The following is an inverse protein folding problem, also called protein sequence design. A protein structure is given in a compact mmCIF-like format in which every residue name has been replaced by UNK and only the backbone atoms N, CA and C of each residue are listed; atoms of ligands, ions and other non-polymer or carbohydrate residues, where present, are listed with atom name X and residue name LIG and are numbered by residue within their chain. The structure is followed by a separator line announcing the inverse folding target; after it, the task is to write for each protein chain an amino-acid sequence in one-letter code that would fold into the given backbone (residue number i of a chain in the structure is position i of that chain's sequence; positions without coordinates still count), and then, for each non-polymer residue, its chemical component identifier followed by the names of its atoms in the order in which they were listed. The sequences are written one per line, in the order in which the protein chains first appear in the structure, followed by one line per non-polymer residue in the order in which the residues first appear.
data_IF_647898726888
#
_entry.id   IF_647898726888
#
_cell.length_a   1.000
_cell.length_b   1.000
_cell.length_c   1.000
_cell.angle_alpha   90.00
_cell.angle_beta   90.00
_cell.angle_gamma   90.00
#
_symmetry.space_group_name_H-M   'P 1'
#
loop_
_entity.id
_entity.type
_entity.pdbx_description
1 polymer ?
#
# COMPACT_ATOMS: atom_id res chain seq x y z
N UNK A 1 -43.16 56.80 10.58
CA UNK A 1 -42.22 55.00 10.44
C UNK A 1 -41.53 55.10 10.01
N UNK A 2 -40.77 53.74 11.15
CA UNK A 2 -39.41 53.49 11.32
C UNK A 2 -39.82 52.01 10.98
N UNK A 3 -39.05 51.81 9.68
CA UNK A 3 -38.44 50.11 9.23
C UNK A 3 -36.95 50.02 10.01
N UNK A 4 -37.90 48.96 10.63
CA UNK A 4 -35.78 48.17 11.34
C UNK A 4 -35.73 47.18 10.50
N UNK A 5 -34.77 46.88 10.02
CA UNK A 5 -34.61 45.82 9.20
C UNK A 5 -33.75 44.60 9.82
N UNK A 6 -34.78 43.48 9.52
CA UNK A 6 -34.03 42.19 10.17
C UNK A 6 -32.83 41.54 9.81
N UNK A 7 -32.02 41.22 10.61
CA UNK A 7 -30.40 40.53 10.72
C UNK A 7 -30.84 39.68 9.75
N UNK A 8 -30.20 40.01 8.30
CA UNK A 8 -29.32 38.78 7.32
C UNK A 8 -28.87 37.44 8.01
N UNK A 9 -29.30 36.62 7.60
CA UNK A 9 -28.48 35.04 8.36
C UNK A 9 -26.83 34.86 7.99
N UNK A 10 -26.81 35.24 8.76
CA UNK A 10 -24.87 34.62 8.40
C UNK A 10 -25.10 33.54 8.29
N UNK A 11 -24.81 33.19 6.22
CA UNK A 11 -24.52 32.01 5.83
C UNK A 11 -23.55 31.52 6.45
N UNK A 12 -22.88 30.49 7.20
CA UNK A 12 -21.60 29.78 7.43
C UNK A 12 -20.69 29.77 5.92
N UNK A 13 -19.54 29.81 6.12
CA UNK A 13 -19.08 29.86 4.81
C UNK A 13 -18.54 28.26 5.15
N UNK A 14 -19.37 27.26 4.08
CA UNK A 14 -19.04 26.09 3.82
C UNK A 14 -17.62 26.15 3.76
N UNK A 15 -16.25 25.44 4.46
CA UNK A 15 -15.05 25.34 3.48
C UNK A 15 -15.26 24.20 2.75
N UNK A 16 -16.23 24.38 1.67
CA UNK A 16 -15.78 23.45 0.40
C UNK A 16 -14.37 22.93 0.70
N UNK A 17 -13.46 22.53 0.65
CA UNK A 17 -11.73 22.41 0.62
C UNK A 17 -12.27 22.03 -1.05
N UNK A 18 -11.66 23.37 -1.58
CA UNK A 18 -11.65 23.10 -3.46
C UNK A 18 -10.55 22.29 -4.09
N UNK A 19 -10.10 22.00 -3.50
CA UNK A 19 -8.82 21.05 -4.21
C UNK A 19 -9.42 19.35 -4.57
N UNK A 20 -9.42 19.39 -5.55
CA UNK A 20 -10.05 17.83 -6.40
C UNK A 20 -8.10 17.85 -6.72
N UNK A 21 -7.95 16.37 -6.61
CA UNK A 21 -6.43 15.65 -6.92
C UNK A 21 -6.18 15.51 -8.15
N UNK A 22 -7.59 15.15 -9.08
CA UNK A 22 -7.81 15.50 -10.69
C UNK A 22 -7.17 16.65 -11.38
N UNK A 23 -7.27 17.71 -10.63
CA UNK A 23 -6.74 19.12 -11.55
C UNK A 23 -4.88 18.86 -11.15
N UNK A 24 -4.27 17.79 -10.78
CA UNK A 24 -2.75 17.85 -10.72
C UNK A 24 -2.31 16.72 -11.81
N UNK A 25 -3.00 16.37 -12.00
CA UNK A 25 -2.75 15.22 -13.49
C UNK A 25 -3.03 15.84 -15.05
N UNK A 26 -1.77 16.84 -14.80
CA UNK A 26 -1.55 17.15 -16.20
C UNK A 26 0.07 18.24 -16.09
N UNK A 27 0.73 18.53 -17.63
CA UNK A 27 1.88 18.94 -17.73
C UNK A 27 2.22 19.86 -17.96
N UNK A 28 3.09 20.41 -16.29
CA UNK A 28 4.41 21.28 -16.65
C UNK A 28 4.57 21.86 -15.31
N UNK A 29 4.19 21.65 -13.98
CA UNK A 29 4.68 21.48 -12.84
C UNK A 29 4.84 20.21 -11.93
N UNK A 30 5.34 19.57 -12.20
CA UNK A 30 5.66 18.15 -11.34
C UNK A 30 6.86 18.62 -10.18
N UNK A 31 6.01 18.56 -8.84
CA UNK A 31 6.67 18.90 -7.86
C UNK A 31 7.95 17.65 -7.84
N UNK A 32 9.26 17.94 -7.47
CA UNK A 32 10.42 17.06 -7.89
C UNK A 32 10.37 15.95 -6.67
N UNK A 33 10.48 14.70 -7.59
CA UNK A 33 10.22 14.00 -6.47
C UNK A 33 11.51 13.64 -5.40
N UNK A 34 11.10 13.34 -4.33
CA UNK A 34 11.67 13.30 -2.31
C UNK A 34 11.60 14.77 -2.20
N UNK A 35 11.11 15.97 -3.11
CA UNK A 35 10.80 17.22 -2.38
C UNK A 35 9.31 17.27 -1.62
N UNK A 36 9.62 18.40 -0.55
CA UNK A 36 8.35 18.47 0.27
C UNK A 36 6.83 18.76 -0.54
N UNK A 37 6.65 19.46 -1.55
CA UNK A 37 5.29 19.61 -2.25
C UNK A 37 5.26 17.85 -2.63
N UNK A 38 6.01 17.43 -3.22
CA UNK A 38 5.79 16.21 -3.59
C UNK A 38 5.38 15.46 -2.80
N UNK A 39 5.98 15.79 -1.46
CA UNK A 39 5.26 14.70 -0.42
C UNK A 39 3.51 14.69 0.24
N UNK A 40 3.29 16.23 -0.07
CA UNK A 40 1.96 16.58 -0.13
C UNK A 40 0.78 16.41 -0.81
N UNK A 41 1.00 16.23 -2.14
CA UNK A 41 0.68 15.21 -2.68
C UNK A 41 0.42 13.58 -2.84
N UNK A 42 1.48 13.00 -2.17
CA UNK A 42 1.44 11.62 -1.91
C UNK A 42 0.62 11.30 -0.54
N UNK A 43 0.68 12.22 0.19
CA UNK A 43 -0.05 11.90 1.20
C UNK A 43 -1.70 12.26 1.25
N UNK A 44 -1.78 13.08 0.58
CA UNK A 44 -3.66 13.21 -0.10
C UNK A 44 -3.94 12.75 -1.10
N UNK A 45 -3.04 11.19 -1.82
CA UNK A 45 -3.25 10.27 -2.31
C UNK A 45 -3.32 8.95 -1.53
N UNK A 46 -3.10 9.39 -0.06
CA UNK A 46 -3.61 8.22 0.93
C UNK A 46 -1.91 7.54 1.06
N UNK A 47 -0.88 7.77 0.21
CA UNK A 47 0.51 7.32 1.23
C UNK A 47 0.75 7.49 2.10
N UNK A 48 1.98 7.05 2.59
CA UNK A 48 2.83 6.73 3.61
C UNK A 48 4.24 7.16 3.10
N UNK A 49 4.41 8.51 3.88
CA UNK A 49 6.03 8.78 3.45
C UNK A 49 7.05 9.12 4.36
N UNK A 50 8.15 8.97 4.37
CA UNK A 50 9.44 8.55 5.32
C UNK A 50 10.16 9.71 4.62
N UNK A 51 11.69 10.21 5.34
CA UNK A 51 12.75 10.48 4.62
C UNK A 51 13.40 9.55 5.08
N UNK A 52 14.74 9.76 4.19
CA UNK A 52 15.78 8.48 4.23
C UNK A 52 17.04 8.81 5.77
N UNK A 53 16.47 9.96 6.17
CA UNK A 53 17.77 10.15 7.26
C UNK A 53 16.81 9.60 8.57
N UNK A 54 15.80 9.07 8.94
CA UNK A 54 14.54 8.95 9.54
C UNK A 54 15.71 7.68 10.46
N UNK A 55 15.88 7.70 11.96
CA UNK A 55 16.52 6.77 12.63
C UNK A 55 15.96 5.20 12.68
N UNK A 56 14.90 5.74 12.51
CA UNK A 56 13.78 4.04 12.84
C UNK A 56 13.32 3.78 11.25
N UNK A 57 13.64 2.39 11.28
CA UNK A 57 13.08 1.89 10.01
C UNK A 57 10.89 1.86 9.64
N UNK A 58 10.40 2.41 10.59
CA UNK A 58 9.53 2.16 10.43
C UNK A 58 8.54 3.87 10.88
N UNK A 59 9.11 4.95 10.63
CA UNK A 59 8.90 6.15 10.89
C UNK A 59 8.36 6.45 9.34
N UNK A 60 7.07 7.13 9.69
CA UNK A 60 6.61 7.49 8.29
C UNK A 60 5.42 8.73 8.94
N UNK A 61 4.97 9.41 7.99
CA UNK A 61 3.70 10.18 7.83
C UNK A 61 2.91 9.71 6.95
N UNK A 62 1.53 9.86 7.33
CA UNK A 62 0.00 9.21 7.10
C UNK A 62 -0.93 10.42 7.16
N UNK A 63 -1.89 10.61 6.60
CA UNK A 63 -2.98 11.41 6.61
C UNK A 63 -4.59 10.73 7.55
N UNK A 64 -4.72 11.68 8.59
CA UNK A 64 -5.54 11.19 9.45
C UNK A 64 -7.05 12.02 8.77
N UNK A 65 -8.05 10.71 8.48
CA UNK A 65 -9.17 11.44 7.71
C UNK A 65 -10.04 12.50 8.67
N UNK A 66 -11.23 13.30 8.35
CA UNK A 66 -11.83 14.08 9.20
C UNK A 66 -12.84 13.12 10.71
N UNK A 67 -12.67 13.46 11.37
CA UNK A 67 -13.38 12.41 12.31
C UNK A 67 -14.52 13.09 13.13
N UNK A 68 -15.20 12.30 14.01
CA UNK A 68 -16.25 13.17 14.89
C UNK A 68 -16.31 12.69 16.06
N UNK A 69 -15.10 13.44 17.29
CA UNK A 69 -15.50 12.50 18.44
C UNK A 69 -16.31 13.08 18.99
N UNK A 70 -17.41 12.92 19.63
CA UNK A 70 -18.85 12.93 19.99
C UNK A 70 -19.79 14.30 19.49
N UNK A 71 -19.61 15.07 20.17
CA UNK A 71 -19.81 16.42 19.07
C UNK A 71 -18.85 17.10 18.53
N UNK A 72 -17.73 16.92 18.35
CA UNK A 72 -16.71 17.83 17.83
C UNK A 72 -15.84 17.28 16.64
N UNK A 73 -16.40 18.05 15.59
CA UNK A 73 -15.61 17.42 14.32
C UNK A 73 -13.89 17.85 14.58
N UNK A 74 -13.22 16.63 13.85
CA UNK A 74 -11.64 16.99 14.03
C UNK A 74 -11.36 16.84 12.72
N UNK A 75 -10.94 17.94 12.48
CA UNK A 75 -10.47 17.96 11.30
C UNK A 75 -9.40 16.89 10.42
N UNK A 76 -9.27 16.49 9.13
CA UNK A 76 -8.14 16.39 8.70
C UNK A 76 -6.87 16.53 9.50
N UNK A 77 -5.85 15.90 9.29
CA UNK A 77 -4.68 16.42 9.44
C UNK A 77 -3.31 15.27 9.32
N UNK A 78 -2.11 15.67 8.87
CA UNK A 78 -1.07 14.37 9.05
C UNK A 78 -0.59 13.94 10.56
N UNK A 79 -0.35 12.37 10.57
CA UNK A 79 0.11 12.11 11.50
C UNK A 79 1.27 11.48 11.68
N UNK A 80 2.27 11.42 12.30
CA UNK A 80 3.76 10.82 12.49
C UNK A 80 3.84 9.54 13.01
N UNK A 81 4.02 8.52 12.53
CA UNK A 81 4.11 7.20 13.24
C UNK A 81 5.72 7.02 13.71
N UNK A 82 5.75 7.20 15.00
CA UNK A 82 7.08 6.74 15.85
C UNK A 82 6.98 5.23 15.53
N UNK A 83 6.76 4.34 16.26
CA UNK A 83 6.77 3.02 16.69
C UNK A 83 5.10 2.28 16.93
N UNK A 84 4.98 0.79 16.92
CA UNK A 84 3.54 0.44 17.14
C UNK A 84 3.09 1.15 18.83
N UNK A 85 2.17 1.64 18.67
CA UNK A 85 1.34 2.61 19.65
C UNK A 85 1.63 3.93 20.53
N UNK A 86 2.66 4.21 19.39
CA UNK A 86 2.86 5.90 19.30
C UNK A 86 3.23 6.57 18.14
N UNK A 87 2.27 7.27 18.09
CA UNK A 87 1.81 8.22 17.09
C UNK A 87 1.48 9.73 17.67
N UNK A 88 2.01 10.67 17.51
CA UNK A 88 1.40 12.16 17.06
C UNK A 88 0.83 13.12 15.76
N UNK A 89 0.37 14.05 16.06
CA UNK A 89 0.35 14.98 15.26
C UNK A 89 1.39 15.67 14.30
N UNK A 90 1.94 15.73 13.47
CA UNK A 90 2.18 16.02 12.70
C UNK A 90 2.81 18.16 12.50
N UNK A 91 4.02 18.61 12.26
CA UNK A 91 3.81 19.95 11.27
C UNK A 91 5.39 19.78 10.95
N UNK A 92 5.12 20.11 9.40
CA UNK A 92 6.47 20.25 8.93
C UNK A 92 7.64 21.63 9.86
N UNK A 93 8.77 21.22 10.24
CA UNK A 93 9.71 21.88 10.56
C UNK A 93 10.56 22.28 8.85
N UNK A 94 11.25 23.76 8.94
CA UNK A 94 12.40 24.18 8.39
C UNK A 94 12.87 23.27 7.75
N UNK A 95 13.15 21.83 8.07
CA UNK A 95 14.05 20.48 7.20
C UNK A 95 13.28 20.09 6.84
N UNK A 96 12.22 19.95 7.45
CA UNK A 96 11.40 18.89 6.90
C UNK A 96 10.58 19.67 4.88
N UNK A 97 10.77 21.00 4.87
CA UNK A 97 9.93 21.68 3.87
C UNK A 97 11.28 21.73 2.62
N UNK A 98 12.76 21.46 3.20
CA UNK A 98 13.88 21.93 2.43
C UNK A 98 14.37 20.47 1.95
N UNK A 99 13.95 19.19 2.68
CA UNK A 99 14.55 18.07 2.36
C UNK A 99 13.92 17.70 0.81
N UNK A 100 14.77 16.98 0.59
CA UNK A 100 14.59 16.39 -0.81
C UNK A 100 15.60 15.24 -0.97
N UNK A 101 15.43 14.18 0.38
CA UNK A 101 15.33 12.73 0.50
C UNK A 101 14.23 12.09 1.54
N UNK A 102 13.22 12.96 0.88
CA UNK A 102 11.52 12.11 1.08
C UNK A 102 11.76 10.92 -0.13
N UNK A 103 10.62 9.49 0.58
CA UNK A 103 10.41 8.56 0.03
C UNK A 103 9.50 8.35 0.34
N UNK A 104 8.65 7.27 -0.66
CA UNK A 104 6.99 6.54 0.26
C UNK A 104 7.88 5.40 0.67
N UNK A 105 7.51 4.91 2.12
CA UNK A 105 7.38 3.44 2.73
C UNK A 105 6.60 2.24 1.79
N UNK A 106 7.64 1.17 1.03
CA UNK A 106 6.92 0.58 0.65
C UNK A 106 7.05 -0.68 1.23
N UNK A 107 6.62 -0.97 2.50
CA UNK A 107 6.95 -2.21 3.39
C UNK A 107 5.50 -2.70 3.41
N UNK A 108 5.07 -3.92 3.89
CA UNK A 108 3.91 -4.84 3.86
C UNK A 108 4.42 -6.11 4.45
N UNK A 109 4.04 -6.10 6.16
CA UNK A 109 4.27 -6.96 6.82
C UNK A 109 3.09 -7.86 7.68
N UNK A 110 2.78 -9.04 7.44
CA UNK A 110 1.75 -9.70 7.62
C UNK A 110 1.83 -10.99 8.38
N UNK A 111 1.37 -12.28 8.84
CA UNK A 111 1.32 -13.52 9.19
C UNK A 111 0.55 -13.55 8.74
N UNK A 112 0.67 -15.09 7.93
CA UNK A 112 -0.59 -16.19 7.04
C UNK A 112 -0.28 -17.41 7.86
N UNK A 113 -1.05 -18.23 7.57
CA UNK A 113 -1.02 -19.79 7.67
C UNK A 113 -0.88 -20.06 5.79
N UNK A 114 0.16 -20.81 5.76
CA UNK A 114 0.43 -21.89 4.58
C UNK A 114 -0.30 -22.71 4.31
N UNK A 115 -1.40 -22.51 3.39
CA UNK A 115 -2.18 -23.54 2.14
C UNK A 115 -1.77 -23.94 1.26
N UNK A 116 -2.41 -25.29 0.99
CA UNK A 116 -2.30 -26.04 -0.22
C UNK A 116 -3.55 -25.75 -1.38
N UNK A 117 -3.45 -25.59 -2.43
CA UNK A 117 -4.62 -25.77 -3.48
C UNK A 117 -3.95 -26.61 -4.56
N UNK A 118 -4.99 -27.77 -4.62
CA UNK A 118 -4.77 -28.59 -5.67
C UNK A 118 -5.56 -28.32 -6.68
N UNK A 119 -4.92 -28.60 -8.20
CA UNK A 119 -5.40 -28.44 -9.23
C UNK A 119 -4.65 -29.51 -10.24
N UNK A 120 -5.68 -29.97 -11.47
CA UNK A 120 -5.75 -30.98 -12.86
C UNK A 120 -3.77 -30.74 -12.63
N UNK A 121 -3.68 -29.07 -13.34
CA UNK A 121 -2.42 -28.53 -14.15
C UNK A 121 -1.02 -28.23 -12.91
N UNK A 122 -1.32 -27.96 -11.43
CA UNK A 122 -0.49 -27.45 -10.79
C UNK A 122 -0.65 -27.75 -9.56
N UNK A 123 0.02 -27.80 -8.68
CA UNK A 123 -0.08 -27.54 -7.26
C UNK A 123 0.06 -26.37 -6.81
N UNK A 124 -1.12 -25.56 -6.08
CA UNK A 124 -0.69 -24.11 -5.36
C UNK A 124 -0.44 -23.85 -4.54
N UNK A 125 0.90 -23.68 -3.61
CA UNK A 125 1.19 -23.05 -2.44
C UNK A 125 1.36 -21.60 -1.79
N UNK A 126 0.58 -21.63 -0.71
CA UNK A 126 0.96 -20.28 -0.03
C UNK A 126 -0.59 -20.11 1.16
N UNK A 127 -0.49 -18.45 0.73
CA UNK A 127 -1.94 -17.83 1.43
C UNK A 127 -3.17 -17.54 0.33
N UNK A 128 -4.05 -17.52 0.89
CA UNK A 128 -5.47 -17.75 -0.25
C UNK A 128 -6.69 -17.52 0.48
N UNK A 129 -6.71 -15.96 0.59
CA UNK A 129 -7.61 -15.15 1.39
C UNK A 129 -9.47 -15.56 1.17
N UNK A 130 -9.69 -16.11 0.82
CA UNK A 130 -10.94 -16.78 0.26
C UNK A 130 -11.05 -18.48 1.11
N UNK A 131 -9.66 -18.89 1.63
CA UNK A 131 -9.88 -19.66 2.31
C UNK A 131 -10.04 -19.55 3.94
N UNK A 132 -10.10 -20.22 5.01
CA UNK A 132 -10.33 -20.04 6.21
C UNK A 132 -8.93 -19.18 6.82
N UNK A 133 -7.80 -19.47 5.98
CA UNK A 133 -6.56 -19.05 6.46
C UNK A 133 -6.49 -17.37 6.91
N UNK A 134 -6.15 -17.38 8.23
CA UNK A 134 -6.00 -16.34 8.99
C UNK A 134 -4.95 -15.45 8.46
N UNK A 135 -5.10 -14.35 8.32
CA UNK A 135 -4.34 -13.61 8.23
C UNK A 135 -4.06 -12.35 9.04
N UNK A 136 -3.12 -12.34 9.65
CA UNK A 136 -2.66 -10.82 10.68
C UNK A 136 -1.56 -10.02 9.82
N UNK A 137 -2.18 -8.49 9.37
CA UNK A 137 -1.51 -7.51 8.96
C UNK A 137 -1.14 -6.93 10.10
N UNK A 138 0.44 -6.54 10.30
CA UNK A 138 0.99 -5.56 11.14
C UNK A 138 1.30 -4.60 10.85
N UNK A 139 1.46 -4.16 9.39
CA UNK A 139 1.99 -3.23 8.22
C UNK A 139 2.08 -3.21 7.29
N UNK A 140 1.06 -2.12 6.66
CA UNK A 140 0.58 -1.81 5.52
C UNK A 140 0.54 -0.74 4.43
N UNK A 141 2.16 -0.37 4.53
CA UNK A 141 2.53 1.13 4.20
C UNK A 141 2.10 1.42 3.17
N UNK A 142 0.86 0.97 2.30
CA UNK A 142 0.79 1.36 0.95
C UNK A 142 -0.65 1.37 0.79
N UNK A 143 -1.58 1.57 1.33
CA UNK A 143 -3.22 1.61 1.29
C UNK A 143 -3.59 0.75 0.53
N UNK A 144 -2.96 -0.64 0.50
CA UNK A 144 -3.37 -1.76 -0.36
C UNK A 144 -4.92 -2.15 0.62
N UNK A 145 -6.12 -2.55 -0.07
CA UNK A 145 -7.47 -2.61 0.65
C UNK A 145 -7.62 -3.93 1.38
N UNK A 146 -6.99 -5.15 0.54
CA UNK A 146 -6.94 -6.46 0.54
C UNK A 146 -5.76 -7.10 -0.14
N UNK A 147 -4.83 -8.36 0.44
CA UNK A 147 -4.06 -9.75 0.20
C UNK A 147 -4.60 -10.21 -0.06
N UNK A 148 -5.18 -10.90 -1.44
CA UNK A 148 -5.89 -11.59 -1.62
C UNK A 148 -5.30 -12.86 -1.59
N UNK A 149 -4.26 -13.33 -2.32
CA UNK A 149 -3.55 -14.06 -2.55
C UNK A 149 -1.48 -13.91 -2.69
N UNK A 150 -1.13 -14.74 -2.06
CA UNK A 150 0.26 -14.86 -1.87
C UNK A 150 0.41 -16.38 -2.62
N UNK A 151 1.32 -17.02 -3.51
CA UNK A 151 1.31 -18.30 -3.77
C UNK A 151 2.53 -18.78 -4.93
N UNK A 152 2.85 -19.49 -4.66
CA UNK A 152 4.00 -20.53 -5.38
C UNK A 152 2.82 -21.24 -6.49
N UNK A 153 3.49 -21.36 -7.39
CA UNK A 153 2.91 -22.32 -8.88
C UNK A 153 3.65 -23.55 -9.39
N UNK A 154 3.63 -24.80 -8.55
CA UNK A 154 4.07 -25.83 -8.56
C UNK A 154 3.65 -26.83 -10.00
N UNK A 155 3.16 -26.08 -11.11
CA UNK A 155 2.76 -26.36 -11.80
C UNK A 155 3.74 -27.36 -12.28
N UNK A 156 3.24 -28.86 -13.21
CA UNK A 156 4.09 -29.89 -13.68
C UNK A 156 4.69 -29.48 -15.02
N UNK A 157 4.84 -28.42 -15.64
CA UNK A 157 5.40 -28.59 -16.86
C UNK A 157 6.47 -26.98 -16.25
N UNK A 158 7.71 -27.95 -16.73
CA UNK A 158 8.58 -27.04 -15.97
C UNK A 158 9.29 -25.78 -16.73
N UNK A 159 8.25 -25.39 -17.96
CA UNK A 159 8.31 -24.15 -18.53
C UNK A 159 7.69 -22.82 -18.12
N UNK A 160 6.65 -23.25 -17.36
CA UNK A 160 5.45 -22.88 -17.29
C UNK A 160 4.87 -22.83 -15.37
N UNK A 161 6.06 -23.25 -15.27
CA UNK A 161 5.97 -23.96 -13.30
C UNK A 161 7.66 -22.80 -13.20
N UNK A 162 6.90 -21.60 -12.50
CA UNK A 162 8.14 -21.27 -12.01
C UNK A 162 7.83 -19.69 -11.72
N UNK A 163 7.16 -19.33 -10.80
CA UNK A 163 6.51 -17.84 -10.48
C UNK A 163 5.90 -17.92 -9.30
N UNK A 164 6.15 -16.79 -8.60
CA UNK A 164 5.75 -16.32 -7.58
C UNK A 164 4.46 -15.35 -7.93
N UNK A 165 2.90 -15.26 -7.06
CA UNK A 165 1.75 -14.77 -7.62
C UNK A 165 1.71 -13.80 -6.36
N UNK A 166 1.29 -12.68 -6.63
CA UNK A 166 0.97 -11.18 -5.53
C UNK A 166 -0.23 -11.09 -5.77
N UNK A 167 -1.51 -11.37 -5.49
CA UNK A 167 -2.98 -10.56 -5.62
C UNK A 167 -3.30 -9.68 -4.62
N UNK A 168 -3.35 -8.55 -4.51
CA UNK A 168 -3.67 -7.86 -4.31
C UNK A 168 -4.78 -6.67 -4.50
N UNK A 169 -5.23 -5.96 -3.78
CA UNK A 169 -6.99 -5.09 -4.36
C UNK A 169 -6.44 -4.01 -3.54
N UNK A 170 -7.24 -2.48 -4.26
CA UNK A 170 -6.59 -1.41 -4.04
C UNK A 170 -8.53 -0.81 -3.71
N UNK A 171 -8.59 0.38 -2.54
CA UNK A 171 -10.18 0.70 -2.45
C UNK A 171 -10.50 1.97 -3.63
N UNK A 172 -9.24 1.97 -4.21
CA UNK A 172 -9.87 3.38 -5.26
C UNK A 172 -8.82 3.31 -6.91
N UNK A 173 -9.28 3.59 -7.76
CA UNK A 173 -8.95 3.10 -9.04
C UNK A 173 -7.65 4.03 -9.70
N UNK A 174 -7.37 5.46 -8.55
CA UNK A 174 -6.28 6.08 -8.85
C UNK A 174 -5.04 5.59 -8.28
N UNK A 175 -5.45 4.96 -6.81
CA UNK A 175 -4.89 4.35 -5.97
C UNK A 175 -4.06 2.78 -7.12
N UNK A 176 -4.99 2.33 -7.36
CA UNK A 176 -4.79 1.09 -8.14
C UNK A 176 -3.64 1.64 -9.66
N UNK A 177 -3.96 2.42 -10.12
CA UNK A 177 -3.14 2.70 -11.13
C UNK A 177 -1.65 3.00 -10.80
N UNK A 178 -1.56 3.95 -9.72
CA UNK A 178 -0.34 4.49 -9.47
C UNK A 178 0.44 3.48 -8.97
N UNK A 179 0.04 2.19 -8.27
CA UNK A 179 0.33 1.01 -7.71
C UNK A 179 0.87 0.10 -8.53
N UNK A 180 0.28 -0.05 -10.12
CA UNK A 180 0.19 -0.93 -11.13
C UNK A 180 1.86 -0.66 -11.16
N UNK A 181 1.51 0.83 -12.03
CA UNK A 181 2.61 1.30 -12.42
C UNK A 181 4.32 0.99 -11.92
N UNK A 182 4.03 1.17 -10.19
CA UNK A 182 4.95 1.05 -9.52
C UNK A 182 5.55 0.00 -8.73
N UNK A 183 4.55 -1.05 -8.95
CA UNK A 183 5.26 -2.44 -8.85
C UNK A 183 5.95 -2.99 -10.09
N UNK A 184 5.58 -2.58 -11.07
CA UNK A 184 6.21 -2.60 -12.29
C UNK A 184 8.12 -2.15 -12.30
N UNK A 185 8.05 -1.29 -12.03
CA UNK A 185 9.32 -0.45 -12.07
C UNK A 185 10.41 -0.79 -10.99
N UNK A 186 10.08 -2.12 -9.79
CA UNK A 186 10.55 -1.88 -8.43
C UNK A 186 10.77 -3.18 -8.19
N UNK A 187 12.31 -3.72 -7.39
CA UNK A 187 12.42 -4.89 -7.19
C UNK A 187 11.99 -5.50 -5.99
N UNK A 188 11.45 -6.50 -5.42
CA UNK A 188 10.29 -6.95 -4.67
C UNK A 188 11.54 -7.70 -3.46
N UNK A 189 11.61 -7.54 -1.81
CA UNK A 189 12.58 -8.73 -1.39
C UNK A 189 11.16 -8.79 -0.70
N UNK A 190 11.63 -9.88 -0.23
CA UNK A 190 10.47 -10.84 0.89
C UNK A 190 11.19 -11.75 2.08
N UNK A 191 10.81 -11.00 3.17
CA UNK A 191 11.92 -11.58 4.42
C UNK A 191 10.72 -12.97 5.26
N UNK A 192 11.29 -13.56 5.28
CA UNK A 192 10.74 -14.87 6.59
C UNK A 192 11.84 -15.75 6.86
N UNK A 193 11.14 -16.24 8.32
CA UNK A 193 12.21 -16.54 9.25
C UNK A 193 13.68 -16.30 8.94
N UNK A 194 13.64 -14.92 9.04
CA UNK A 194 15.14 -14.35 9.30
C UNK A 194 16.04 -14.35 7.53
N UNK A 195 15.06 -15.11 6.66
CA UNK A 195 15.87 -15.16 5.12
C UNK A 195 15.36 -14.58 4.48
N UNK A 196 16.21 -13.29 3.81
CA UNK A 196 15.55 -12.39 2.77
C UNK A 196 16.06 -12.92 1.28
N UNK A 197 14.90 -12.96 0.23
CA UNK A 197 14.61 -13.39 -1.01
C UNK A 197 14.74 -12.24 -1.80
N UNK A 198 15.35 -11.99 -2.66
CA UNK A 198 15.22 -11.22 -3.81
C UNK A 198 14.77 -11.78 -4.78
N UNK A 199 13.13 -11.32 -4.93
CA UNK A 199 12.16 -11.93 -6.20
C UNK A 199 12.09 -10.93 -7.46
N UNK A 200 13.04 -10.06 -7.37
CA UNK A 200 13.47 -9.05 -8.55
C UNK A 200 11.96 -7.91 -9.03
N UNK A 201 12.19 -7.38 -10.34
CA UNK A 201 10.87 -6.47 -10.97
C UNK A 201 9.90 -7.66 -11.39
N UNK A 202 8.63 -7.45 -11.09
CA UNK A 202 7.95 -8.26 -11.53
C UNK A 202 7.91 -8.23 -13.06
N UNK A 203 7.19 -9.40 -13.42
CA UNK A 203 8.15 -9.41 -15.52
C UNK A 203 6.49 -9.65 -15.86
N UNK A 204 5.41 -10.10 -15.22
CA UNK A 204 4.25 -9.21 -15.80
C UNK A 204 3.29 -8.84 -14.69
N UNK A 205 2.76 -7.36 -14.96
CA UNK A 205 1.72 -6.63 -14.24
C UNK A 205 0.54 -7.09 -15.17
N UNK A 206 -0.53 -8.36 -14.81
CA UNK A 206 -1.41 -8.06 -15.37
C UNK A 206 -2.92 -7.57 -14.82
N UNK A 207 -3.14 -6.65 -15.24
CA UNK A 207 -4.11 -5.48 -15.06
C UNK A 207 -5.41 -6.68 -15.62
N UNK A 208 -5.96 -7.32 -14.44
CA UNK A 208 -7.64 -7.80 -14.88
C UNK A 208 -8.27 -7.32 -14.33
N UNK A 209 -8.93 -6.13 -15.57
CA UNK A 209 -10.44 -5.48 -15.29
C UNK A 209 -11.39 -5.87 -14.27
N UNK A 210 -11.32 -7.58 -14.67
CA UNK A 210 -12.62 -8.73 -14.95
C UNK A 210 -11.99 -10.15 -14.57
N UNK A 211 -11.20 -10.69 -13.92
CA UNK A 211 -10.73 -12.08 -13.19
C UNK A 211 -9.46 -11.46 -11.90
N UNK A 212 -9.98 -11.96 -10.88
CA UNK A 212 -10.56 -13.50 -10.69
C UNK A 212 -11.49 -13.33 -9.63
N UNK A 213 -12.25 -12.15 -9.18
CA UNK A 213 -13.32 -12.53 -8.34
C UNK A 213 -13.66 -12.24 -7.05
N UNK A 214 -13.44 -11.20 -6.40
CA UNK A 214 -14.50 -10.91 -5.82
C UNK A 214 -14.11 -8.98 -5.14
N UNK A 215 -13.33 -8.24 -5.58
CA UNK A 215 -12.65 -6.70 -5.11
C UNK A 215 -13.06 -6.16 -6.26
N UNK A 216 -13.06 -4.83 -6.11
CA UNK A 216 -12.83 -3.60 -7.00
C UNK A 216 -11.20 -2.88 -7.20
N UNK A 217 -10.79 -3.10 -8.23
CA UNK A 217 -9.35 -2.68 -8.40
C UNK A 217 -8.23 -3.67 -7.60
N UNK A 218 -8.78 -4.76 -8.26
CA UNK A 218 -7.70 -5.89 -8.06
C UNK A 218 -6.08 -5.84 -8.97
N UNK A 219 -5.04 -6.34 -8.37
CA UNK A 219 -3.80 -6.12 -9.68
C UNK A 219 -3.04 -8.33 -8.90
N UNK A 220 -2.59 -8.45 -10.02
CA UNK A 220 -1.86 -9.43 -9.90
C UNK A 220 -0.11 -8.98 -10.44
N UNK A 221 0.48 -9.50 -9.30
CA UNK A 221 1.73 -9.40 -9.95
C UNK A 221 2.57 -11.29 -9.69
N UNK A 222 3.04 -11.14 -11.08
CA UNK A 222 4.22 -12.39 -10.81
C UNK A 222 5.86 -12.08 -11.25
N UNK A 223 6.51 -12.98 -10.49
CA UNK A 223 8.11 -12.59 -10.19
C UNK A 223 8.36 -13.60 -10.65
N UNK A 224 9.52 -13.60 -11.01
CA UNK A 224 10.69 -14.89 -11.92
C UNK A 224 11.86 -14.74 -11.85
N UNK A 225 12.83 -15.11 -10.56
CA UNK A 225 14.12 -15.00 -10.90
C UNK A 225 14.77 -15.98 -9.75
N UNK A 226 15.74 -16.65 -9.72
CA UNK A 226 16.58 -17.60 -9.20
C UNK A 226 16.49 -17.44 -7.87
N UNK A 227 16.01 -16.43 -6.77
CA UNK A 227 15.87 -16.85 -5.58
C UNK A 227 14.47 -17.62 -5.20
N UNK A 228 13.39 -17.61 -6.15
CA UNK A 228 11.62 -17.62 -6.28
C UNK A 228 12.10 -18.97 -5.60
N UNK A 229 12.51 -20.19 -6.33
CA UNK A 229 12.63 -21.29 -5.56
C UNK A 229 12.88 -22.14 -4.27
N UNK A 230 13.99 -21.08 -3.49
CA UNK A 230 13.79 -20.98 -2.55
C UNK A 230 12.41 -20.87 -1.29
N UNK A 231 12.33 -19.68 -1.68
CA UNK A 231 10.63 -19.12 -1.08
C UNK A 231 9.55 -20.06 -1.59
N UNK A 232 9.58 -20.33 -2.74
CA UNK A 232 8.72 -21.80 -3.14
C UNK A 232 8.48 -22.97 -2.08
N UNK A 233 9.77 -23.39 -1.44
CA UNK A 233 10.06 -24.60 -0.63
C UNK A 233 9.65 -24.01 0.84
N UNK A 234 9.55 -22.83 1.32
CA UNK A 234 8.81 -22.18 2.63
C UNK A 234 7.33 -22.12 2.20
N UNK A 235 6.87 -21.68 1.12
CA UNK A 235 5.47 -22.26 0.94
C UNK A 235 4.84 -22.95 0.78
N UNK A 236 5.71 -24.27 0.74
CA UNK A 236 5.13 -25.81 0.53
C UNK A 236 5.12 -26.05 2.26
N UNK A 237 5.43 -25.75 3.00
CA UNK A 237 5.56 -25.66 4.30
C UNK A 237 3.94 -25.38 4.96
N UNK A 238 2.90 -26.11 4.63
CA UNK A 238 1.59 -25.84 4.75
C UNK A 238 0.80 -26.42 6.26
N UNK A 239 0.10 -25.90 6.83
CA UNK A 239 -0.13 -25.98 7.74
C UNK A 239 0.65 -24.80 9.02
N UNK A 240 1.71 -24.27 8.64
CA UNK A 240 2.38 -23.73 9.40
C UNK A 240 2.36 -22.07 9.22
N UNK A 241 2.43 -21.31 10.79
CA UNK A 241 1.88 -20.02 10.33
C UNK A 241 3.90 -19.45 10.08
N UNK A 242 3.38 -18.40 9.30
CA UNK A 242 4.78 -17.57 8.95
C UNK A 242 4.51 -16.27 8.66
N UNK A 243 5.56 -15.36 9.17
CA UNK A 243 5.95 -14.14 9.45
C UNK A 243 6.61 -13.41 7.96
N UNK A 244 5.82 -12.77 7.17
CA UNK A 244 6.73 -12.58 5.81
C UNK A 244 6.29 -10.59 5.62
N UNK A 245 7.72 -10.23 5.61
CA UNK A 245 7.89 -8.97 5.47
C UNK A 245 8.19 -8.57 4.01
N UNK A 246 7.95 -8.07 3.10
CA UNK A 246 7.66 -7.42 1.90
C UNK A 246 8.09 -5.97 1.96
N UNK A 247 9.44 -5.61 1.22
CA UNK A 247 9.97 -4.65 0.76
C UNK A 247 9.95 -4.03 -0.90
N UNK A 248 9.50 -3.09 -1.54
CA UNK A 248 9.99 -2.83 -2.77
C UNK A 248 10.99 -1.78 -2.84
N UNK A 249 11.89 -2.14 -4.05
CA UNK A 249 13.02 -1.18 -3.45
C UNK A 249 13.13 -0.37 -5.12
#
# INVERSE_FOLDING_TARGET
MSGMDKPKEDKKPDLECSLNPERYKSQDVVAPRGSFPWIMIQLDLGWQVSRRDWSEPNEYLYLIPQSTQGNISVPSHIGKHFKPGLSASWQPTPEDLMACDWGINYELTFDCILNKVVNPDGDYFGYFGDSSAELQIFENNRGFAKILSFYWDDAKDPENSDINWIVISSGDEIIANNLSDFMSMKSLYVTVDGVTYNLGTTGVGIRGIEHLGKAPYEFTCGYWNNDFKKLGEILKQTGERKCFHFKWV
#
